data_IF_813875569450
#
_entry.id   IF_813875569450
#
_cell.length_a   1.000
_cell.length_b   1.000
_cell.length_c   1.000
_cell.angle_alpha   90.00
_cell.angle_beta   90.00
_cell.angle_gamma   90.00
#
_symmetry.space_group_name_H-M   'P 1'
#
loop_
_entity.id
_entity.type
_entity.pdbx_description
1 polymer ?
#
# COMPACT_ATOMS: atom_id res chain seq x y z
N UNK A 1 -2.93 -35.17 -11.87
CA UNK A 1 -2.07 -34.09 -11.90
C UNK A 1 -2.00 -33.22 -10.66
N UNK A 2 -0.65 -32.50 -10.79
CA UNK A 2 -0.35 -31.98 -9.65
C UNK A 2 -0.87 -30.37 -10.30
N UNK A 3 -1.40 -29.77 -9.16
CA UNK A 3 -1.68 -28.11 -9.95
C UNK A 3 -0.07 -27.44 -9.66
N UNK A 4 0.78 -26.86 -10.38
CA UNK A 4 1.46 -25.81 -10.41
C UNK A 4 1.74 -25.13 -9.08
N UNK A 5 2.08 -25.13 -7.76
CA UNK A 5 2.35 -24.89 -6.48
C UNK A 5 2.46 -23.04 -6.70
N UNK A 6 3.93 -22.20 -7.73
CA UNK A 6 3.24 -21.36 -8.16
C UNK A 6 1.35 -20.72 -8.69
N UNK A 7 1.21 -21.75 -9.07
CA UNK A 7 -0.47 -21.10 -10.11
C UNK A 7 -1.00 -21.31 -8.65
N UNK A 8 -1.02 -22.35 -7.76
CA UNK A 8 -1.90 -22.51 -6.66
C UNK A 8 -1.74 -21.27 -6.09
N UNK A 9 -0.41 -20.81 -5.61
CA UNK A 9 -0.05 -20.04 -4.50
C UNK A 9 -0.48 -18.12 -5.33
N UNK A 10 -0.50 -17.59 -6.82
CA UNK A 10 -1.37 -16.80 -7.23
C UNK A 10 -2.84 -17.02 -7.16
N UNK A 11 -3.37 -17.86 -7.12
CA UNK A 11 -4.88 -18.35 -7.18
C UNK A 11 -5.47 -17.71 -5.72
N UNK A 12 -4.88 -18.18 -4.64
CA UNK A 12 -4.66 -18.34 -3.29
C UNK A 12 -4.62 -16.64 -2.75
N UNK A 13 -3.48 -16.19 -3.30
CA UNK A 13 -3.39 -14.61 -3.27
C UNK A 13 -4.58 -13.62 -3.53
N UNK A 14 -5.31 -14.15 -4.99
CA UNK A 14 -6.05 -13.36 -6.05
C UNK A 14 -7.29 -13.70 -4.75
N UNK A 15 -7.86 -14.29 -4.29
CA UNK A 15 -8.88 -14.54 -3.47
C UNK A 15 -8.93 -14.30 -2.63
N UNK A 16 -7.78 -14.42 -1.47
CA UNK A 16 -7.81 -14.33 0.10
C UNK A 16 -6.93 -13.14 0.43
N UNK A 17 -6.40 -12.13 -0.88
CA UNK A 17 -5.86 -11.09 -0.57
C UNK A 17 -3.87 -11.62 -0.32
N UNK A 18 -3.19 -11.16 0.12
CA UNK A 18 -1.73 -11.07 0.54
C UNK A 18 -1.53 -12.34 1.35
N UNK A 19 -0.60 -13.50 0.81
CA UNK A 19 -0.80 -14.16 1.56
C UNK A 19 0.87 -14.66 2.63
N UNK A 20 0.54 -14.45 4.19
CA UNK A 20 1.71 -14.12 4.86
C UNK A 20 2.06 -16.21 5.19
N UNK A 21 3.59 -15.67 4.80
CA UNK A 21 4.38 -17.35 5.15
C UNK A 21 5.80 -16.63 6.05
N UNK A 22 5.73 -18.16 7.06
CA UNK A 22 7.42 -17.46 7.93
C UNK A 22 8.40 -17.90 6.61
N UNK A 23 9.51 -17.15 7.05
CA UNK A 23 10.90 -17.09 6.78
C UNK A 23 11.40 -18.05 6.05
N UNK A 24 11.51 -19.00 7.07
CA UNK A 24 11.76 -20.59 6.85
C UNK A 24 10.95 -21.07 5.43
N UNK A 25 9.75 -20.77 5.03
CA UNK A 25 8.65 -21.45 3.89
C UNK A 25 9.60 -21.01 2.67
N UNK A 26 9.53 -22.73 1.78
CA UNK A 26 10.42 -21.93 0.55
C UNK A 26 9.23 -20.97 -0.39
N UNK A 27 9.71 -19.96 -1.18
CA UNK A 27 8.90 -19.42 -2.55
C UNK A 27 8.23 -20.36 -3.27
N UNK A 28 7.34 -20.38 -3.79
CA UNK A 28 6.66 -20.76 -4.49
C UNK A 28 7.23 -20.61 -6.46
N UNK A 29 7.52 -21.15 -7.11
CA UNK A 29 7.38 -20.47 -8.33
C UNK A 29 7.06 -18.95 -9.08
N UNK A 30 7.16 -18.42 -9.58
CA UNK A 30 6.69 -17.59 -10.11
C UNK A 30 6.14 -16.44 -9.09
N UNK A 31 6.11 -16.67 -7.86
CA UNK A 31 5.88 -15.77 -6.38
C UNK A 31 7.65 -14.89 -6.18
N UNK A 32 7.17 -13.45 -5.76
CA UNK A 32 8.14 -12.82 -5.10
C UNK A 32 8.21 -13.11 -3.54
N UNK A 33 9.06 -12.52 -2.87
CA UNK A 33 8.56 -12.35 -1.35
C UNK A 33 8.77 -10.63 -1.44
N UNK A 34 7.92 -10.16 -0.17
CA UNK A 34 8.22 -8.93 0.28
C UNK A 34 8.29 -8.90 2.02
N UNK A 35 9.54 -9.08 2.82
CA UNK A 35 9.70 -9.61 3.98
C UNK A 35 9.13 -8.09 4.98
N UNK A 36 8.58 -8.43 6.01
CA UNK A 36 7.56 -7.87 7.21
C UNK A 36 8.39 -7.93 8.45
N UNK A 37 9.61 -7.85 9.26
CA UNK A 37 9.74 -8.58 10.29
C UNK A 37 9.72 -9.55 10.15
N UNK A 38 9.15 -10.15 11.11
CA UNK A 38 8.90 -11.63 11.32
C UNK A 38 7.60 -12.89 10.31
N UNK A 39 7.86 -12.16 9.46
CA UNK A 39 6.67 -12.30 8.28
C UNK A 39 7.44 -12.09 7.08
N UNK A 40 6.96 -12.73 6.08
CA UNK A 40 7.42 -12.89 4.48
C UNK A 40 5.96 -13.00 3.85
N UNK A 41 5.46 -11.90 2.90
CA UNK A 41 4.38 -12.10 2.49
C UNK A 41 4.69 -12.45 1.21
N UNK A 42 4.00 -13.73 0.35
CA UNK A 42 3.81 -13.60 -1.27
C UNK A 42 3.44 -12.59 -1.90
N UNK A 43 3.99 -12.65 -3.12
CA UNK A 43 2.82 -11.58 -4.47
C UNK A 43 3.39 -12.57 -5.50
N UNK A 44 2.62 -12.17 -6.30
CA UNK A 44 3.19 -12.49 -7.79
C UNK A 44 4.40 -11.71 -8.62
N UNK A 45 5.20 -12.74 -9.11
CA UNK A 45 6.52 -11.86 -9.27
C UNK A 45 6.03 -11.17 -10.90
N UNK A 46 6.35 -10.10 -11.03
CA UNK A 46 6.27 -8.74 -12.12
C UNK A 46 7.35 -9.46 -13.59
N UNK A 47 6.61 -9.76 -14.02
CA UNK A 47 7.60 -10.78 -15.20
C UNK A 47 8.30 -9.16 -15.59
N UNK A 48 9.71 -9.57 -16.31
CA UNK A 48 10.66 -8.33 -17.15
C UNK A 48 9.89 -8.08 -18.34
N UNK A 49 9.31 -7.06 -18.80
CA UNK A 49 9.27 -6.48 -19.67
C UNK A 49 7.58 -6.61 -19.93
N UNK A 50 7.08 -6.94 -19.12
CA UNK A 50 5.46 -7.06 -18.47
C UNK A 50 4.50 -5.09 -19.26
N UNK A 51 3.75 -5.55 -20.22
CA UNK A 51 3.06 -5.22 -20.70
C UNK A 51 1.68 -4.69 -19.48
N UNK A 52 1.01 -3.97 -19.94
CA UNK A 52 -0.37 -3.82 -19.67
C UNK A 52 -0.81 -5.08 -19.81
N UNK A 53 -1.66 -5.44 -21.21
CA UNK A 53 -2.06 -6.63 -21.47
C UNK A 53 -1.03 -8.31 -21.18
N UNK A 54 -0.20 -8.25 -20.51
CA UNK A 54 0.67 -9.39 -19.95
C UNK A 54 0.22 -9.38 -18.76
N UNK A 55 0.13 -8.25 -18.04
CA UNK A 55 -0.54 -8.66 -16.58
C UNK A 55 -2.05 -8.52 -16.35
N UNK A 56 -2.46 -8.77 -17.68
CA UNK A 56 -3.97 -9.31 -17.68
C UNK A 56 -3.92 -10.11 -17.39
N UNK A 57 -3.16 -10.53 -18.45
CA UNK A 57 -3.10 -12.42 -18.84
C UNK A 57 -2.94 -12.98 -17.81
N UNK A 58 -1.69 -12.57 -16.71
CA UNK A 58 -1.12 -13.06 -15.44
C UNK A 58 -2.32 -12.74 -14.10
N UNK A 59 -3.44 -11.72 -14.36
CA UNK A 59 -4.18 -11.58 -13.32
C UNK A 59 -3.54 -10.87 -12.41
N UNK A 60 -2.11 -10.24 -13.08
CA UNK A 60 -2.08 -8.77 -11.73
C UNK A 60 -2.87 -7.60 -12.18
N UNK A 61 -3.33 -6.91 -11.14
CA UNK A 61 -4.02 -5.93 -11.36
C UNK A 61 -3.23 -4.58 -11.49
N UNK A 62 -3.21 -3.98 -12.32
CA UNK A 62 -2.79 -2.60 -12.65
C UNK A 62 -2.44 -1.81 -11.35
N UNK A 63 -1.41 -1.04 -11.43
CA UNK A 63 -1.01 0.20 -10.28
C UNK A 63 -2.61 0.92 -10.45
N UNK A 64 -2.67 1.19 -8.87
CA UNK A 64 -3.83 1.68 -8.36
C UNK A 64 -3.59 3.18 -8.76
N UNK A 65 -2.43 3.78 -9.07
CA UNK A 65 -2.15 4.94 -9.72
C UNK A 65 -2.23 5.24 -11.15
N UNK A 66 -1.98 4.31 -12.00
CA UNK A 66 -2.09 4.14 -13.55
C UNK A 66 -3.51 4.99 -14.22
N UNK A 67 -4.50 5.07 -13.27
CA UNK A 67 -5.84 5.49 -13.80
C UNK A 67 -6.40 6.74 -13.27
N UNK A 68 -6.23 7.75 -13.91
CA UNK A 68 -7.05 8.51 -13.15
C UNK A 68 -8.40 8.71 -12.43
N UNK A 69 -8.58 8.83 -11.05
CA UNK A 69 -9.75 8.50 -10.51
C UNK A 69 -9.86 8.61 -9.26
N UNK A 70 -10.78 8.34 -8.62
CA UNK A 70 -11.02 8.02 -7.32
C UNK A 70 -10.19 7.05 -6.03
N UNK A 71 -10.09 6.00 -6.66
CA UNK A 71 -8.97 4.84 -6.21
C UNK A 71 -7.66 5.42 -6.28
N UNK A 72 -7.34 6.04 -7.42
CA UNK A 72 -5.79 7.44 -7.66
C UNK A 72 -6.31 8.11 -6.13
N UNK A 73 -6.46 8.88 -5.98
CA UNK A 73 -6.56 9.75 -4.82
C UNK A 73 -6.47 9.02 -3.89
N UNK A 74 -7.44 7.98 -2.84
CA UNK A 74 -7.76 7.22 -1.82
C UNK A 74 -6.57 7.19 -1.63
N UNK A 75 -5.99 6.30 -2.51
CA UNK A 75 -4.30 5.43 -2.74
C UNK A 75 -3.28 6.69 -2.07
N UNK A 76 -3.20 7.40 -2.90
CA UNK A 76 -2.20 8.15 -2.89
C UNK A 76 -2.74 8.93 -1.61
N UNK A 77 -3.23 9.28 -1.25
CA UNK A 77 -3.64 9.80 0.35
C UNK A 77 -3.51 8.78 1.32
N UNK A 78 -3.40 7.40 1.44
CA UNK A 78 -2.76 6.50 2.06
C UNK A 78 -1.35 6.31 1.93
N UNK A 79 -0.97 6.36 1.14
CA UNK A 79 0.93 6.78 0.31
C UNK A 79 1.12 7.71 1.12
N UNK A 80 0.65 9.16 1.58
CA UNK A 80 0.78 9.98 2.04
C UNK A 80 0.88 10.31 3.52
N UNK A 81 0.21 9.81 4.07
CA UNK A 81 0.18 8.61 5.74
C UNK A 81 1.22 7.30 6.05
N UNK A 82 1.21 6.69 5.03
CA UNK A 82 1.80 5.54 5.59
C UNK A 82 3.37 5.53 4.96
N UNK A 83 3.64 5.93 3.81
CA UNK A 83 5.55 5.96 3.48
C UNK A 83 5.84 7.12 4.50
N UNK A 84 6.87 6.73 5.46
CA UNK A 84 7.29 7.46 6.36
C UNK A 84 8.49 8.13 5.62
N UNK A 85 9.62 8.00 5.02
CA UNK A 85 10.26 8.31 4.24
C UNK A 85 10.22 8.15 3.10
N UNK A 86 10.20 9.67 2.27
CA UNK A 86 9.44 9.42 0.62
C UNK A 86 10.64 9.00 -0.11
N UNK A 87 12.32 9.52 0.51
CA UNK A 87 13.66 9.11 -0.39
C UNK A 87 13.96 7.49 0.35
N UNK A 88 13.47 7.01 1.31
CA UNK A 88 13.60 5.52 1.45
C UNK A 88 12.78 4.44 0.21
N UNK A 89 12.63 3.10 0.60
CA UNK A 89 11.61 2.45 -0.34
C UNK A 89 10.36 2.45 0.60
N UNK A 90 9.03 2.51 -0.01
CA UNK A 90 7.54 2.49 0.39
C UNK A 90 7.00 1.66 1.34
N UNK A 91 7.96 0.25 1.39
CA UNK A 91 7.24 -0.89 1.94
C UNK A 91 8.40 -0.91 2.95
N UNK A 92 8.01 -1.54 4.38
CA UNK A 92 7.12 -1.95 4.81
C UNK A 92 5.85 -0.50 4.88
N UNK A 93 6.52 0.72 5.41
CA UNK A 93 5.79 2.37 5.54
C UNK A 93 5.66 2.06 7.58
N UNK A 94 5.13 2.76 7.72
CA UNK A 94 4.66 2.87 8.97
C UNK A 94 2.87 2.80 8.96
N UNK A 95 2.39 2.66 10.42
CA UNK A 95 0.23 2.24 10.51
C UNK A 95 0.30 3.54 10.67
N UNK A 96 -0.96 3.88 10.09
CA UNK A 96 -1.33 5.67 10.04
C UNK A 96 -3.12 5.62 10.45
N UNK A 97 -3.73 6.32 11.05
CA UNK A 97 -5.04 6.03 11.98
C UNK A 97 -5.83 6.50 10.00
N UNK A 98 -6.60 5.41 10.02
CA UNK A 98 -7.82 5.27 8.58
C UNK A 98 -8.40 6.78 8.75
N UNK A 99 -8.79 7.69 9.66
CA UNK A 99 -9.30 8.72 9.56
C UNK A 99 -8.01 9.76 8.59
N UNK A 100 -6.87 9.60 9.37
CA UNK A 100 -5.86 10.56 8.49
C UNK A 100 -5.99 10.96 7.29
N UNK A 101 -6.09 9.53 6.33
CA UNK A 101 -6.10 8.96 5.15
C UNK A 101 -7.18 9.85 4.42
N UNK A 102 -8.33 9.83 5.45
CA UNK A 102 -9.94 10.23 4.33
C UNK A 102 -9.66 11.99 4.66
N UNK A 103 -9.12 12.58 5.65
CA UNK A 103 -8.94 14.01 5.93
C UNK A 103 -7.92 14.56 4.07
N UNK A 104 -6.68 13.74 4.49
CA UNK A 104 -5.71 14.19 3.41
C UNK A 104 -6.62 13.49 1.84
N UNK A 105 -7.43 12.87 1.49
CA UNK A 105 -8.27 12.66 0.56
C UNK A 105 -9.66 13.65 0.65
N UNK A 106 -10.17 13.97 1.79
CA UNK A 106 -11.28 15.33 1.46
C UNK A 106 -10.89 16.56 1.21
N UNK A 107 -9.59 16.50 1.38
CA UNK A 107 -8.73 18.32 0.69
C UNK A 107 -8.61 18.12 -0.55
N UNK A 108 -8.09 16.87 -1.25
CA UNK A 108 -7.87 16.98 -2.84
C UNK A 108 -9.29 16.99 -3.29
N UNK A 109 -10.67 17.11 -3.06
CA UNK A 109 -11.49 16.39 -3.49
C UNK A 109 -12.74 17.50 -3.04
N UNK A 110 -13.83 17.78 -3.94
CA UNK A 110 -15.27 18.64 -3.93
C UNK A 110 -16.32 18.00 -3.70
N UNK A 111 -17.18 18.17 -3.04
CA UNK A 111 -18.26 17.47 -3.22
C UNK A 111 -18.73 17.39 -1.69
N UNK A 112 -19.89 16.71 -1.55
CA UNK A 112 -20.49 16.12 -0.04
C UNK A 112 -19.82 15.67 0.84
N UNK A 113 -19.31 15.54 2.20
CA UNK A 113 -18.03 15.37 2.80
C UNK A 113 -18.44 13.54 3.12
N UNK A 114 -19.71 13.74 3.58
CA UNK A 114 -20.36 12.31 3.80
C UNK A 114 -20.50 11.22 3.04
N UNK A 115 -20.85 11.32 1.84
CA UNK A 115 -20.78 10.75 0.54
C UNK A 115 -19.14 10.16 0.69
N UNK A 116 -18.41 10.94 0.35
CA UNK A 116 -16.99 11.54 -0.15
C UNK A 116 -16.28 10.24 0.69
N UNK A 117 -16.66 10.37 2.14
CA UNK A 117 -15.75 9.57 3.19
C UNK A 117 -16.33 7.89 3.08
N UNK A 118 -17.94 7.84 2.62
CA UNK A 118 -17.98 6.30 2.07
C UNK A 118 -17.50 5.68 0.93
N UNK A 119 -17.08 6.76 0.23
CA UNK A 119 -16.65 6.29 -0.74
C UNK A 119 -15.64 6.21 -0.93
N UNK A 120 -14.59 6.55 0.10
CA UNK A 120 -13.36 6.40 0.40
C UNK A 120 -12.92 5.27 0.99
N UNK A 121 -13.80 4.86 2.14
CA UNK A 121 -13.76 3.84 2.83
C UNK A 121 -14.09 2.42 2.19
N UNK A 122 -14.80 2.54 1.27
CA UNK A 122 -15.19 1.24 0.03
C UNK A 122 -13.77 1.17 -1.14
N UNK A 123 -13.12 2.72 -1.20
CA UNK A 123 -11.70 1.64 -1.99
C UNK A 123 -10.97 1.55 -0.88
N UNK A 124 -10.72 2.11 -0.12
CA UNK A 124 -9.56 1.25 1.04
C UNK A 124 -9.81 -0.04 1.27
N UNK A 125 -11.09 -0.52 1.15
CA UNK A 125 -11.38 -1.90 1.50
C UNK A 125 -10.57 -2.50 -0.29
N UNK A 126 -11.01 -2.23 -0.68
CA UNK A 126 -11.20 -2.18 -2.18
C UNK A 126 -9.49 -3.05 -2.76
N UNK A 127 -8.86 -1.86 -2.26
CA UNK A 127 -7.18 -1.37 -2.05
C UNK A 127 -6.49 -2.73 -1.06
N UNK A 128 -7.24 -2.87 0.19
CA UNK A 128 -6.94 -4.12 1.05
C UNK A 128 -6.79 -5.49 0.50
N UNK A 129 -8.39 -5.71 -0.02
CA UNK A 129 -8.51 -6.78 -1.06
C UNK A 129 -7.47 -7.12 -1.65
N UNK A 130 -7.04 -6.10 -2.88
CA UNK A 130 -6.04 -6.49 -3.35
C UNK A 130 -4.51 -6.36 -3.31
N UNK A 131 -4.50 -6.63 -2.10
CA UNK A 131 -3.26 -6.34 -1.06
C UNK A 131 -2.06 -4.98 -1.22
N UNK A 132 -2.87 -3.49 -2.03
CA UNK A 132 -1.87 -2.52 -1.70
C UNK A 132 -2.34 -1.96 -0.43
N UNK A 133 -3.15 -2.02 0.77
CA UNK A 133 -3.62 -1.46 1.81
C UNK A 133 -3.04 -3.09 2.62
N UNK A 134 -2.77 -2.80 3.83
CA UNK A 134 -3.45 -3.97 5.00
C UNK A 134 -3.94 -2.49 5.92
N UNK A 135 -5.45 -3.03 6.53
CA UNK A 135 -6.51 -2.03 6.97
C UNK A 135 -6.66 -3.49 8.16
N UNK A 136 -6.45 -2.36 9.88
CA UNK A 136 -7.47 -2.69 10.78
C UNK A 136 -8.13 -2.35 10.84
N UNK A 137 -9.63 -2.39 10.57
CA UNK A 137 -10.93 -1.74 10.84
C UNK A 137 -11.25 -1.47 12.36
N UNK A 138 -10.69 -2.48 13.63
CA UNK A 138 -11.15 -2.65 14.56
C UNK A 138 -9.84 -1.32 15.34
N UNK A 139 -8.87 -1.50 15.14
CA UNK A 139 -7.64 -0.78 15.69
C UNK A 139 -7.87 0.76 14.55
N UNK A 140 -8.64 0.99 13.63
CA UNK A 140 -9.34 1.79 12.77
C UNK A 140 -7.67 2.38 12.28
N UNK A 141 -7.50 1.44 12.02
CA UNK A 141 -5.77 1.57 11.15
C UNK A 141 -5.71 0.77 10.06
N UNK A 142 -3.96 1.75 9.44
CA UNK A 142 -4.08 1.47 8.13
C UNK A 142 -2.65 1.40 8.15
N UNK A 143 -1.71 0.16 6.87
CA UNK A 143 -0.50 0.63 6.10
C UNK A 143 -0.43 0.28 5.19
N UNK A 144 0.95 0.59 4.52
CA UNK A 144 0.89 -0.19 2.71
C UNK A 144 0.89 -1.46 2.79
N UNK A 145 0.01 -2.00 1.66
CA UNK A 145 0.43 -3.43 1.74
C UNK A 145 1.65 -4.11 1.04
N UNK A 146 1.98 -5.25 1.20
CA UNK A 146 2.93 -6.03 0.34
C UNK A 146 3.18 -5.59 -1.26
N UNK A 147 1.87 -5.44 -1.63
CA UNK A 147 2.30 -4.96 -3.47
C UNK A 147 3.04 -3.51 -3.71
N UNK A 148 2.94 -2.91 -2.58
CA UNK A 148 3.63 -1.91 -2.73
C UNK A 148 5.78 -1.93 -3.00
N UNK A 149 6.09 -3.16 -2.46
CA UNK A 149 7.16 -3.53 -2.54
C UNK A 149 7.87 -4.29 -3.72
N UNK A 150 6.81 -4.20 -4.70
CA UNK A 150 7.07 -4.89 -6.42
C UNK A 150 6.92 -3.87 -7.08
N UNK A 151 6.64 -2.47 -6.53
CA UNK A 151 7.00 -1.50 -7.77
C UNK A 151 8.43 -0.91 -8.07
N UNK A 152 8.55 -0.72 -9.05
CA UNK A 152 9.28 -0.24 -9.96
C UNK A 152 10.15 0.43 -9.44
N UNK A 153 11.83 0.58 -9.31
CA UNK A 153 12.87 1.61 -8.53
C UNK A 153 12.11 2.63 -10.04
N UNK A 154 12.10 2.69 -11.23
CA UNK A 154 12.18 3.71 -11.87
C UNK A 154 10.69 4.56 -11.68
N UNK A 155 9.80 3.98 -11.30
CA UNK A 155 8.39 4.57 -10.94
C UNK A 155 8.46 5.50 -9.34
N UNK A 156 9.34 4.89 -8.40
CA UNK A 156 9.64 5.49 -7.48
C UNK A 156 9.99 7.01 -7.50
N UNK A 157 10.63 7.58 -8.25
CA UNK A 157 10.83 9.35 -8.69
C UNK A 157 9.63 9.52 -8.64
N UNK A 158 8.39 9.53 -9.62
CA UNK A 158 7.40 9.92 -9.71
C UNK A 158 6.50 9.92 -8.49
N UNK A 159 6.25 9.17 -8.07
CA UNK A 159 5.37 8.33 -6.52
C UNK A 159 6.16 9.41 -5.50
N UNK A 160 7.23 9.62 -5.17
CA UNK A 160 7.97 10.50 -4.31
C UNK A 160 7.25 11.81 -4.74
N UNK A 161 7.32 12.55 -5.84
CA UNK A 161 6.97 13.86 -6.08
C UNK A 161 5.38 13.98 -6.04
N UNK A 162 4.74 12.83 -6.32
CA UNK A 162 3.22 13.03 -5.78
C UNK A 162 2.98 13.28 -4.30
N UNK A 163 3.72 12.47 -3.76
CA UNK A 163 3.38 12.39 -2.13
C UNK A 163 4.11 13.32 -1.76
N UNK A 164 4.84 14.29 -2.07
CA UNK A 164 5.57 15.33 -1.56
C UNK A 164 4.72 16.76 -1.63
N UNK A 165 3.88 16.26 -3.14
CA UNK A 165 2.60 17.79 -3.02
C UNK A 165 1.58 17.21 -2.58
N UNK A 166 1.21 16.32 -1.79
CA UNK A 166 0.32 15.99 -1.30
C UNK A 166 0.38 16.77 0.18
N UNK A 167 -1.48 16.72 0.73
CA UNK A 167 -1.41 17.91 2.07
C UNK A 167 -0.47 16.77 3.06
N UNK A 168 -0.53 17.33 4.11
CA UNK A 168 0.29 17.05 5.49
C UNK A 168 -0.71 15.98 5.64
N UNK A 169 -1.05 14.88 6.25
CA UNK A 169 -1.69 14.35 7.12
C UNK A 169 -2.04 15.06 8.98
N UNK A 170 -3.04 15.26 9.20
CA UNK A 170 -3.23 16.08 10.39
C UNK A 170 -2.23 15.22 11.85
N UNK A 171 -2.13 16.33 12.94
CA UNK A 171 -0.98 15.76 13.34
C UNK A 171 -1.54 14.98 14.73
N UNK A 172 -0.72 14.11 14.58
CA UNK A 172 -1.48 12.56 15.92
C UNK A 172 -1.39 13.52 17.10
N UNK A 173 -2.17 13.31 17.88
CA UNK A 173 -2.74 14.22 19.13
C UNK A 173 -2.36 12.95 20.01
N UNK A 174 -1.26 13.40 20.38
CA UNK A 174 0.12 13.16 21.63
C UNK A 174 1.45 12.93 20.76
N UNK A 175 1.88 13.25 19.85
CA UNK A 175 3.79 13.07 19.70
C UNK A 175 3.99 14.36 19.98
N UNK A 176 4.28 14.71 20.87
CA UNK A 176 5.43 15.82 21.07
C UNK A 176 6.56 15.67 20.95
N UNK A 177 7.09 16.39 20.14
CA UNK A 177 8.21 16.36 19.87
C UNK A 177 9.07 16.80 20.76
N UNK A 178 9.58 15.88 21.26
CA UNK A 178 10.76 16.04 22.18
C UNK A 178 12.07 16.70 21.46
N UNK A 179 12.07 17.97 21.36
CA UNK A 179 13.37 18.37 21.09
C UNK A 179 13.94 19.10 22.40
N UNK A 180 14.56 17.95 22.92
CA UNK A 180 15.85 18.17 24.02
C UNK A 180 16.39 19.01 23.88
N UNK A 181 15.69 20.53 24.45
CA UNK A 181 16.92 21.07 25.00
C UNK A 181 17.76 21.08 25.83
N UNK A 182 18.87 20.60 25.27
CA UNK A 182 20.39 20.48 25.76
C UNK A 182 20.78 22.27 26.22
N UNK A 183 20.20 22.37 27.55
CA UNK A 183 20.82 23.47 28.26
C UNK A 183 22.31 23.31 28.96
N UNK A 184 23.09 24.00 28.30
CA UNK A 184 24.48 24.28 28.85
C UNK A 184 24.65 25.11 29.94
N UNK A 185 25.05 24.81 31.13
CA UNK A 185 25.83 25.16 32.28
C UNK A 185 27.29 24.68 32.62
#
# INVERSE_FOLDING_TARGET
MSVDPGVLARARARVRGPVALSPADPTPAGMGRAPDGARVWLLPSWPDGATPALLEEYQIGGFPLDRPGQVRRVFAAALRCCWDEPDGAPWPGRTAPIPAALEVYASMSRGDPGLMRRWALGELRRLADTGWLLLDEEAGSMRLGPRVATWPHESLGSLRDLVRRLPHPPAEPGRTSGHGATSER
#
